data_IF_530398869952
#
_entry.id   IF_530398869952
#
_cell.length_a   1.000
_cell.length_b   1.000
_cell.length_c   1.000
_cell.angle_alpha   90.00
_cell.angle_beta   90.00
_cell.angle_gamma   90.00
#
_symmetry.space_group_name_H-M   'P 1'
#
loop_
_entity.id
_entity.type
_entity.pdbx_description
1 polymer ?
#
# COMPACT_ATOMS: atom_id res chain seq x y z
N UNK A 1 -13.74 33.39 20.47
CA UNK A 1 -12.67 33.21 19.76
C UNK A 1 -11.84 32.69 20.60
N UNK A 2 -11.12 31.77 20.55
CA UNK A 2 -10.26 31.12 19.52
C UNK A 2 -10.20 29.89 19.80
N UNK A 3 -10.33 28.47 19.07
CA UNK A 3 -9.77 27.23 19.20
C UNK A 3 -10.20 26.22 18.41
N UNK A 4 -8.83 27.23 16.64
CA UNK A 4 -8.39 25.90 15.96
C UNK A 4 -6.55 26.10 15.84
N UNK A 5 -5.90 25.26 16.85
CA UNK A 5 -4.62 25.27 16.43
C UNK A 5 -3.93 23.90 16.75
N UNK A 6 -4.27 22.79 17.16
CA UNK A 6 -4.15 21.49 17.75
C UNK A 6 -4.11 20.49 16.80
N UNK A 7 -4.40 20.30 15.68
CA UNK A 7 -4.59 19.50 14.18
C UNK A 7 -3.69 19.32 13.36
N UNK A 8 -3.00 20.02 12.83
CA UNK A 8 -1.46 20.08 12.03
C UNK A 8 -0.26 19.56 12.62
N UNK A 9 0.03 20.02 14.00
CA UNK A 9 1.32 19.46 14.02
C UNK A 9 1.44 18.10 14.29
N UNK A 10 0.10 17.43 14.69
CA UNK A 10 0.28 15.36 14.89
C UNK A 10 0.24 15.05 13.28
N UNK A 11 -0.14 15.80 12.44
CA UNK A 11 -0.47 15.43 11.34
C UNK A 11 0.57 15.29 10.40
N UNK A 12 1.83 16.42 10.60
CA UNK A 12 2.89 16.55 9.79
C UNK A 12 4.01 15.66 10.77
N UNK A 13 4.21 15.21 11.81
CA UNK A 13 4.67 14.52 12.61
C UNK A 13 4.77 13.07 12.35
N UNK A 14 3.31 12.70 11.91
CA UNK A 14 2.85 11.15 11.65
C UNK A 14 3.39 10.93 10.14
N UNK A 15 3.32 11.76 9.02
CA UNK A 15 3.82 11.66 7.74
C UNK A 15 5.12 11.67 7.63
N UNK A 16 5.78 12.24 8.51
CA UNK A 16 7.09 12.44 8.40
C UNK A 16 8.14 10.51 9.00
N UNK A 17 7.16 9.96 10.36
CA UNK A 17 7.59 8.57 10.86
C UNK A 17 7.35 7.99 9.20
N UNK A 18 6.07 7.91 8.82
CA UNK A 18 6.08 6.87 7.57
C UNK A 18 7.00 6.55 6.72
N UNK A 19 7.80 7.82 6.65
CA UNK A 19 8.68 8.19 5.12
C UNK A 19 9.63 7.54 5.83
N UNK A 20 10.23 7.39 6.93
CA UNK A 20 11.30 6.39 7.11
C UNK A 20 11.06 4.92 7.22
N UNK A 21 9.81 4.63 7.47
CA UNK A 21 9.88 3.70 6.95
C UNK A 21 9.99 2.57 6.20
N UNK A 22 9.45 3.51 4.95
CA UNK A 22 10.03 3.28 3.84
C UNK A 22 11.61 3.42 3.96
N UNK A 23 12.51 3.65 3.91
CA UNK A 23 14.22 3.75 4.21
C UNK A 23 14.53 2.15 3.80
N UNK A 24 14.12 1.28 4.73
CA UNK A 24 14.66 0.20 4.92
C UNK A 24 14.29 -1.11 3.75
N UNK A 25 13.08 -0.30 3.21
CA UNK A 25 12.79 -0.93 1.75
C UNK A 25 13.32 -0.63 0.34
N UNK A 26 14.31 0.19 0.61
CA UNK A 26 15.30 0.97 -0.59
C UNK A 26 16.34 -0.21 -0.44
N UNK A 27 16.94 -0.62 0.77
CA UNK A 27 17.83 -1.23 0.48
C UNK A 27 17.48 -2.71 0.00
N UNK A 28 16.34 -3.18 0.54
CA UNK A 28 15.83 -4.60 -0.89
C UNK A 28 15.39 -4.46 -1.89
N UNK A 29 14.86 -3.38 -2.26
CA UNK A 29 14.79 -2.70 -3.88
C UNK A 29 15.99 -2.85 -4.32
N UNK A 30 16.70 -2.36 -3.80
CA UNK A 30 18.65 -2.41 -4.20
C UNK A 30 18.96 -3.76 -4.91
N UNK A 31 18.74 -4.14 -3.82
CA UNK A 31 19.00 -6.03 -3.71
C UNK A 31 18.38 -6.59 -4.82
N UNK A 32 17.36 -6.48 -5.28
CA UNK A 32 16.20 -7.37 -5.94
C UNK A 32 16.39 -6.76 -7.50
N UNK A 33 16.96 -5.53 -7.43
CA UNK A 33 17.36 -4.53 -8.32
C UNK A 33 18.42 -5.14 -8.86
N UNK A 34 19.68 -5.47 -8.43
CA UNK A 34 21.54 -5.85 -9.09
C UNK A 34 21.39 -7.35 -9.12
N UNK A 35 20.18 -8.07 -8.17
CA UNK A 35 20.16 -9.76 -8.59
C UNK A 35 19.07 -10.21 -9.82
N UNK A 36 19.35 -8.99 -10.58
CA UNK A 36 18.81 -9.63 -12.19
C UNK A 36 17.09 -10.36 -12.26
N UNK A 37 16.48 -9.97 -10.94
CA UNK A 37 14.90 -10.41 -11.55
C UNK A 37 14.08 -9.44 -12.27
N UNK A 38 14.92 -9.13 -12.76
CA UNK A 38 14.31 -8.24 -14.01
C UNK A 38 14.50 -9.33 -15.68
N UNK A 39 15.17 -10.08 -15.63
CA UNK A 39 15.27 -11.60 -16.58
C UNK A 39 13.66 -11.95 -16.56
N UNK A 40 13.13 -11.43 -17.57
CA UNK A 40 11.54 -12.37 -17.58
C UNK A 40 11.66 -13.70 -17.92
N UNK A 41 12.47 -14.69 -17.64
CA UNK A 41 12.60 -15.61 -18.69
C UNK A 41 12.74 -16.74 -18.06
N UNK A 42 13.61 -16.80 -17.24
CA UNK A 42 13.53 -17.91 -15.70
C UNK A 42 13.39 -17.96 -14.25
N UNK A 43 12.59 -18.98 -13.64
CA UNK A 43 12.49 -19.06 -13.05
C UNK A 43 11.04 -18.28 -12.42
N UNK A 44 9.88 -19.22 -11.39
CA UNK A 44 8.96 -18.44 -11.03
C UNK A 44 10.31 -17.79 -9.25
N UNK A 45 9.00 -16.68 -8.75
CA UNK A 45 9.94 -15.94 -8.29
C UNK A 45 9.09 -16.73 -7.13
N UNK A 46 9.68 -17.12 -5.74
CA UNK A 46 9.37 -17.57 -4.77
C UNK A 46 9.14 -16.40 -4.12
N UNK A 47 7.59 -16.28 -3.41
CA UNK A 47 7.23 -15.26 -2.56
C UNK A 47 7.44 -16.25 -1.02
N UNK A 48 8.55 -15.45 -0.91
CA UNK A 48 9.17 -15.48 0.59
C UNK A 48 8.52 -14.78 1.50
N UNK A 49 8.58 -15.50 2.90
CA UNK A 49 7.98 -14.72 4.08
C UNK A 49 8.50 -13.10 4.12
N UNK A 50 10.14 -13.17 4.06
CA UNK A 50 10.58 -12.14 3.62
C UNK A 50 10.55 -11.02 2.97
N UNK A 51 9.77 -11.63 1.33
CA UNK A 51 9.61 -10.16 0.46
C UNK A 51 8.17 -10.05 0.70
N UNK A 52 7.41 -11.08 1.16
CA UNK A 52 5.85 -10.22 2.08
C UNK A 52 5.95 -9.50 3.14
N UNK A 53 6.95 -9.50 4.02
CA UNK A 53 7.13 -8.56 5.05
C UNK A 53 7.62 -7.22 4.60
N UNK A 54 8.28 -7.28 3.37
CA UNK A 54 9.47 -6.27 2.58
C UNK A 54 8.33 -5.32 1.86
N UNK A 55 7.45 -6.53 1.55
CA UNK A 55 5.59 -5.60 0.74
C UNK A 55 4.45 -5.14 1.56
N UNK A 56 4.35 -5.68 2.58
CA UNK A 56 3.49 -5.22 3.54
C UNK A 56 3.75 -5.56 4.92
N UNK A 57 4.16 -4.61 6.21
CA UNK A 57 4.36 -5.35 6.93
C UNK A 57 3.38 -4.13 7.91
N UNK A 58 3.24 -4.19 9.69
CA UNK A 58 2.87 -3.40 10.73
C UNK A 58 4.18 -2.41 11.47
N UNK A 59 3.51 -1.31 10.99
CA UNK A 59 4.72 -0.25 12.20
C UNK A 59 4.33 -0.67 13.77
N UNK A 60 5.56 0.19 14.45
CA UNK A 60 5.50 -0.03 15.77
C UNK A 60 3.79 0.92 15.93
N UNK A 61 3.42 2.05 15.28
CA UNK A 61 2.27 2.51 15.42
C UNK A 61 0.73 2.33 14.97
N UNK A 62 1.02 1.19 14.87
CA UNK A 62 -0.40 0.42 14.37
C UNK A 62 -0.68 0.23 12.73
N UNK A 63 0.38 0.75 12.51
CA UNK A 63 0.00 1.04 10.64
C UNK A 63 0.40 0.28 9.72
N UNK A 64 -0.32 -0.15 8.66
CA UNK A 64 -0.16 -0.82 7.65
C UNK A 64 0.90 0.22 6.57
N UNK A 65 1.67 -0.46 6.26
CA UNK A 65 2.73 -0.15 5.12
C UNK A 65 2.97 -0.99 3.55
N UNK A 66 2.17 -0.22 2.45
CA UNK A 66 2.50 -0.99 1.41
C UNK A 66 3.60 -0.40 0.68
N UNK A 67 4.37 -1.46 0.09
CA UNK A 67 5.46 -0.93 -0.79
C UNK A 67 5.68 -1.19 -2.17
N UNK A 68 5.50 -0.53 -3.23
CA UNK A 68 5.61 -0.71 -4.48
C UNK A 68 6.25 -1.06 -5.01
N UNK A 69 7.99 -0.33 -4.55
CA UNK A 69 8.86 -0.80 -4.91
C UNK A 69 9.16 -2.50 -4.59
N UNK A 70 8.77 -3.06 -4.02
CA UNK A 70 9.11 -4.80 -3.62
C UNK A 70 8.05 -5.41 -4.46
N UNK A 71 6.85 -4.83 -4.26
CA UNK A 71 5.46 -5.36 -5.15
C UNK A 71 5.65 -5.52 -7.06
N UNK A 72 6.17 -4.46 -7.25
CA UNK A 72 6.64 -5.14 -9.07
C UNK A 72 7.60 -5.77 -9.17
N UNK A 73 8.08 -6.43 -8.20
CA UNK A 73 9.37 -7.50 -8.62
C UNK A 73 8.75 -8.86 -7.69
N UNK A 74 7.49 -9.00 -7.51
CA UNK A 74 6.67 -10.24 -6.73
C UNK A 74 5.31 -10.41 -7.11
N UNK A 75 4.65 -9.65 -7.66
CA UNK A 75 3.57 -9.19 -8.30
C UNK A 75 3.23 -9.78 -9.68
N UNK A 76 2.45 -10.83 -9.70
CA UNK A 76 2.16 -11.65 -10.71
C UNK A 76 1.14 -12.31 -10.61
N UNK A 77 -0.33 -12.53 -11.53
CA UNK A 77 -1.75 -13.28 -11.24
C UNK A 77 -1.65 -14.56 -10.56
N UNK A 78 -0.33 -15.32 -10.52
CA UNK A 78 -0.17 -16.53 -10.05
C UNK A 78 0.21 -16.33 -8.34
N UNK A 79 0.43 -14.75 -8.17
CA UNK A 79 0.99 -14.55 -6.71
C UNK A 79 -0.27 -13.69 -5.64
N UNK A 80 -0.96 -13.16 -6.88
CA UNK A 80 -1.82 -11.98 -6.93
C UNK A 80 -2.42 -12.43 -5.10
N UNK A 81 -3.41 -13.42 -5.20
CA UNK A 81 -4.23 -14.36 -3.87
C UNK A 81 -2.87 -14.45 -2.49
N UNK A 82 -2.11 -14.85 -2.63
CA UNK A 82 -0.84 -14.79 -1.75
C UNK A 82 -0.72 -13.30 -1.47
N UNK A 83 -0.47 -12.11 -2.18
CA UNK A 83 -0.63 -11.20 -1.23
C UNK A 83 -1.55 -10.50 -1.06
N UNK A 84 -2.90 -10.94 -1.92
CA UNK A 84 -3.87 -10.26 -0.60
C UNK A 84 -4.23 -10.75 0.57
N UNK A 85 -3.93 -12.33 0.62
CA UNK A 85 -4.12 -13.13 2.17
C UNK A 85 -3.20 -12.45 2.84
N UNK A 86 -2.22 -12.17 3.00
CA UNK A 86 -1.12 -11.72 3.84
C UNK A 86 -0.75 -10.08 3.92
N UNK A 87 -1.78 -9.16 3.60
CA UNK A 87 -2.39 -7.75 3.53
C UNK A 87 -3.27 -8.17 4.56
N UNK A 88 -4.59 -8.77 4.22
CA UNK A 88 -5.87 -9.40 5.12
C UNK A 88 -5.44 -9.92 6.53
N UNK A 89 -3.95 -10.59 6.28
CA UNK A 89 -3.61 -11.39 7.62
C UNK A 89 -3.09 -9.76 8.52
N UNK A 90 -2.52 -9.32 8.21
CA UNK A 90 -2.06 -7.50 8.75
C UNK A 90 -3.24 -7.40 9.17
N UNK A 91 -4.17 -6.29 8.52
CA UNK A 91 -5.30 -5.92 8.80
C UNK A 91 -5.89 -6.82 9.96
N UNK A 92 -6.38 -7.78 10.44
CA UNK A 92 -6.95 -8.80 11.07
C UNK A 92 -6.32 -9.10 12.31
N UNK A 93 -4.79 -8.65 12.10
CA UNK A 93 -3.65 -8.81 13.49
C UNK A 93 -4.04 -7.00 14.06
N UNK A 94 -4.10 -6.25 13.48
CA UNK A 94 -4.52 -5.00 13.81
C UNK A 94 -5.99 -4.78 14.30
N UNK A 95 -6.45 -5.36 13.77
CA UNK A 95 -8.18 -4.84 13.73
C UNK A 95 -7.81 -6.08 15.00
N UNK A 96 -7.56 -7.05 15.94
CA UNK A 96 -7.72 -7.63 17.77
C UNK A 96 -7.78 -6.68 18.83
N UNK A 97 -6.82 -5.30 18.14
CA UNK A 97 -6.16 -4.65 19.07
C UNK A 97 -7.02 -3.24 19.08
N UNK A 98 -7.24 -2.88 17.83
CA UNK A 98 -7.78 -1.88 17.03
C UNK A 98 -9.37 -1.58 16.55
N UNK A 99 -10.27 -1.08 16.62
CA UNK A 99 -11.47 -0.65 15.55
C UNK A 99 -11.26 -0.57 14.54
N UNK A 100 -10.20 0.40 14.06
CA UNK A 100 -10.45 0.94 12.78
C UNK A 100 -8.59 0.51 12.35
N UNK A 101 -8.33 0.84 11.27
CA UNK A 101 -6.77 1.23 10.70
C UNK A 101 -6.22 1.76 9.75
N UNK A 102 -5.32 2.54 9.57
CA UNK A 102 -4.92 3.31 8.68
C UNK A 102 -3.54 2.31 8.07
N UNK A 103 -3.53 2.59 6.58
CA UNK A 103 -2.84 2.35 5.34
C UNK A 103 -1.80 3.18 4.92
N UNK A 104 -0.59 3.28 4.55
CA UNK A 104 0.31 3.77 3.79
C UNK A 104 1.06 3.09 3.03
N UNK A 105 0.69 4.04 1.72
CA UNK A 105 1.31 3.24 0.16
C UNK A 105 2.09 3.89 -0.29
N UNK A 106 3.45 3.26 -0.48
CA UNK A 106 4.68 4.22 -1.12
C UNK A 106 4.55 3.45 -2.92
N UNK A 107 3.91 4.77 -3.45
CA UNK A 107 3.75 4.48 -4.95
C UNK A 107 4.74 4.52 -6.00
N UNK A 108 6.15 4.51 -5.37
CA UNK A 108 7.51 5.67 -6.00
C UNK A 108 8.13 4.27 -6.85
N UNK A 109 8.30 4.70 -7.91
CA UNK A 109 8.55 3.46 -9.19
C UNK A 109 7.42 3.36 -9.85
N UNK A 110 6.23 3.73 -9.61
CA UNK A 110 4.68 3.17 -10.31
C UNK A 110 5.25 3.97 -11.30
N UNK A 111 5.02 2.85 -12.92
CA UNK A 111 4.90 3.32 -14.20
C UNK A 111 3.25 3.33 -14.58
N UNK A 112 2.68 4.08 -15.74
CA UNK A 112 1.77 4.00 -16.50
C UNK A 112 1.55 2.30 -16.64
N UNK A 113 2.04 1.43 -17.58
CA UNK A 113 2.25 0.11 -17.63
C UNK A 113 2.23 -0.69 -17.03
N UNK A 114 3.41 -0.27 -15.62
CA UNK A 114 3.00 -0.81 -14.77
C UNK A 114 1.60 -0.90 -13.42
N UNK A 115 0.55 0.49 -13.37
CA UNK A 115 -0.32 0.15 -12.96
C UNK A 115 -1.48 -0.39 -14.05
N UNK A 116 -1.42 -0.36 -15.79
CA UNK A 116 -2.52 -1.46 -16.05
C UNK A 116 -2.22 -2.70 -16.07
N UNK A 117 -0.72 -3.20 -16.13
CA UNK A 117 -0.36 -4.76 -15.91
C UNK A 117 -0.93 -5.11 -14.52
N UNK A 118 -0.94 -4.11 -13.60
CA UNK A 118 -1.92 -4.38 -12.03
C UNK A 118 -2.92 -4.61 -11.67
N UNK A 119 -3.48 -3.93 -12.67
CA UNK A 119 -4.90 -3.10 -12.45
C UNK A 119 -6.02 -4.59 -11.95
N UNK A 120 -5.90 -5.38 -12.76
CA UNK A 120 -6.63 -7.24 -11.89
C UNK A 120 -6.27 -7.00 -10.38
N UNK A 121 -4.82 -6.85 -9.69
CA UNK A 121 -4.56 -6.64 -8.40
C UNK A 121 -5.26 -5.86 -7.50
N UNK A 122 -4.83 -4.58 -8.71
CA UNK A 122 -6.10 -3.48 -7.77
C UNK A 122 -7.49 -3.79 -6.70
N UNK A 123 -8.14 -4.22 -8.21
CA UNK A 123 -9.50 -4.38 -8.26
C UNK A 123 -9.88 -5.64 -7.11
N UNK A 124 -9.06 -6.78 -7.50
CA UNK A 124 -9.36 -7.95 -6.26
C UNK A 124 -9.09 -7.85 -5.13
N UNK A 125 -7.83 -6.69 -5.06
CA UNK A 125 -7.64 -6.35 -3.24
C UNK A 125 -8.66 -5.27 -2.91
N UNK A 126 -9.26 -4.44 -3.60
CA UNK A 126 -10.14 -3.16 -3.15
C UNK A 126 -11.28 -3.95 -3.39
N UNK A 127 -11.72 -4.67 -4.08
CA UNK A 127 -13.19 -5.85 -3.89
C UNK A 127 -13.41 -6.74 -2.40
N UNK A 128 -12.12 -7.47 -2.20
CA UNK A 128 -11.56 -8.10 -0.77
C UNK A 128 -12.03 -7.08 0.41
N UNK A 129 -10.99 -5.71 0.14
CA UNK A 129 -11.09 -4.86 1.54
C UNK A 129 -12.66 -4.31 2.00
N UNK A 130 -13.10 -4.30 0.78
CA UNK A 130 -14.59 -3.47 0.96
C UNK A 130 -15.85 -4.79 1.30
N UNK A 131 -15.20 -5.83 0.96
CA UNK A 131 -16.57 -7.30 1.64
C UNK A 131 -15.80 -7.21 2.78
N UNK A 132 -14.53 -7.32 3.07
CA UNK A 132 -14.00 -8.28 4.74
C UNK A 132 -14.12 -6.89 5.97
N UNK A 133 -14.00 -5.85 5.33
CA UNK A 133 -13.45 -4.67 6.15
C UNK A 133 -14.55 -3.58 6.11
N UNK A 134 -15.64 -3.61 6.04
CA UNK A 134 -16.63 -2.67 5.64
C UNK A 134 -16.82 -1.67 6.85
N UNK A 135 -16.14 -0.07 6.35
CA UNK A 135 -16.32 0.95 7.51
C UNK A 135 -15.03 1.08 8.72
N UNK A 136 -14.36 -0.05 8.32
CA UNK A 136 -12.76 -0.46 9.38
C UNK A 136 -11.55 0.58 8.49
N UNK A 137 -11.54 0.92 7.68
CA UNK A 137 -10.54 2.26 7.20
C UNK A 137 -11.21 3.00 7.53
N UNK A 138 -9.69 3.53 8.29
CA UNK A 138 -9.51 4.99 8.83
C UNK A 138 -9.08 5.78 8.06
N UNK A 139 -7.95 5.94 7.51
CA UNK A 139 -6.68 6.46 6.43
C UNK A 139 -5.90 5.78 5.49
N UNK A 140 -5.83 6.06 4.21
CA UNK A 140 -5.26 5.83 3.29
C UNK A 140 -4.21 6.94 2.73
N UNK A 141 -3.08 6.88 3.28
CA UNK A 141 -2.36 7.38 2.58
C UNK A 141 -1.41 7.14 1.07
N UNK A 142 -1.11 8.04 0.31
CA UNK A 142 -0.43 7.53 -1.04
C UNK A 142 0.68 8.73 -1.05
N UNK A 143 2.09 8.03 -1.00
CA UNK A 143 3.14 8.46 -1.19
C UNK A 143 4.02 8.01 -2.46
N UNK A 144 4.43 9.50 -2.84
CA UNK A 144 4.79 9.27 -4.02
C UNK A 144 4.12 8.89 -5.28
N UNK A 145 2.85 9.42 -5.63
CA UNK A 145 1.70 9.36 -6.16
C UNK A 145 2.10 10.00 -7.82
N UNK A 146 2.11 9.21 -8.80
CA UNK A 146 2.62 9.79 -10.20
C UNK A 146 1.12 9.71 -10.29
N UNK A 147 1.39 10.64 -11.87
CA UNK A 147 -0.08 11.55 -12.62
C UNK A 147 -0.67 10.45 -12.77
N UNK A 148 -0.70 9.30 -12.84
CA UNK A 148 -1.55 8.19 -13.35
C UNK A 148 -2.41 7.60 -12.23
N UNK A 149 -2.21 7.72 -11.20
CA UNK A 149 -2.71 7.40 -9.40
C UNK A 149 -3.86 8.23 -9.76
N UNK A 150 -4.39 9.66 -10.27
CA UNK A 150 -5.61 10.07 -10.42
C UNK A 150 -6.78 8.71 -10.99
N UNK A 151 -6.33 8.20 -12.06
CA UNK A 151 -6.98 7.25 -13.06
C UNK A 151 -7.73 6.45 -12.36
N UNK A 152 -6.48 5.60 -11.53
CA UNK A 152 -6.39 4.81 -11.01
C UNK A 152 -7.79 5.03 -10.09
N UNK A 153 -7.87 5.81 -9.19
CA UNK A 153 -8.80 6.71 -8.41
C UNK A 153 -10.26 6.95 -8.71
N UNK A 154 -9.83 7.23 -10.21
CA UNK A 154 -11.65 7.27 -11.12
C UNK A 154 -11.93 5.66 -11.35
N UNK A 155 -11.06 5.08 -11.53
CA UNK A 155 -11.52 3.49 -11.71
C UNK A 155 -11.81 2.25 -10.74
N UNK A 156 -11.39 3.33 -9.35
CA UNK A 156 -11.80 2.50 -7.85
C UNK A 156 -13.22 2.78 -7.60
N UNK A 157 -13.48 4.36 -8.24
CA UNK A 157 -14.48 5.16 -7.97
C UNK A 157 -16.00 4.37 -8.20
N UNK A 158 -15.97 3.58 -8.86
CA UNK A 158 -16.76 2.65 -9.41
C UNK A 158 -16.89 1.08 -8.58
N UNK A 159 -16.08 1.19 -7.39
CA UNK A 159 -16.53 -0.18 -6.92
C UNK A 159 -16.25 0.11 -5.25
N UNK A 160 -16.02 1.20 -4.72
CA UNK A 160 -16.02 1.84 -3.80
C UNK A 160 -16.95 3.15 -3.35
N UNK A 161 -17.19 3.62 -2.24
CA UNK A 161 -18.34 4.35 -1.81
C UNK A 161 -17.91 5.84 -1.80
N UNK A 162 -18.00 6.78 -1.70
CA UNK A 162 -17.88 7.90 -2.01
C UNK A 162 -17.26 7.90 -0.15
N UNK A 163 -17.65 7.74 0.93
CA UNK A 163 -17.15 7.63 2.36
C UNK A 163 -15.78 6.68 2.92
N UNK A 164 -15.46 5.73 2.14
CA UNK A 164 -13.92 5.11 1.53
C UNK A 164 -13.57 5.97 0.76
N UNK A 165 -13.85 6.33 -0.51
CA UNK A 165 -12.99 7.21 -1.13
C UNK A 165 -11.86 8.71 -0.38
N UNK A 166 -13.37 8.86 0.26
CA UNK A 166 -12.87 10.29 0.92
C UNK A 166 -12.01 10.22 2.03
N UNK A 167 -11.59 9.33 2.39
CA UNK A 167 -10.47 8.68 3.83
C UNK A 167 -8.85 8.39 2.74
N UNK A 168 -9.38 8.53 1.10
CA UNK A 168 -7.65 8.49 0.35
C UNK A 168 -7.38 9.71 0.22
N UNK A 169 -5.91 9.78 1.01
CA UNK A 169 -4.98 11.37 0.82
C UNK A 169 -3.50 10.80 0.31
N UNK A 170 -3.68 11.55 -1.08
CA UNK A 170 -2.26 11.91 -1.44
C UNK A 170 -1.43 12.76 -0.63
N UNK A 171 -0.32 12.22 -0.52
CA UNK A 171 0.94 12.59 0.06
C UNK A 171 1.71 13.47 -0.74
N UNK A 172 2.12 14.91 -0.47
CA UNK A 172 3.31 15.68 -1.96
C UNK A 172 3.90 16.00 -0.60
N UNK A 173 5.16 15.10 -0.91
CA UNK A 173 6.61 15.86 -0.26
C UNK A 173 7.22 17.16 -1.35
#
# INVERSE_FOLDING_TARGET
MLSISKNESNKKTEVDKSIGDFEINTRVHEFLKATKLTSRSQVPVQVTNDLLESFCHITNTNKIILDYRIFKYIARPSTYDVLIKHISSKINLLLKSNPTFSVHICTKLLTISGADKHILFIYKLTESLNSSYPDKLEKCYIYDAPFIFQKIIGMLSLIIDKKTLSKITIVNN
#
